data_IF_345445717304
#
_entry.id   IF_345445717304
#
_cell.length_a   1.000
_cell.length_b   1.000
_cell.length_c   1.000
_cell.angle_alpha   90.00
_cell.angle_beta   90.00
_cell.angle_gamma   90.00
#
_symmetry.space_group_name_H-M   'P 1'
#
loop_
_entity.id
_entity.type
_entity.pdbx_description
1 polymer ?
#
# COMPACT_ATOMS: atom_id res chain seq x y z
N UNK A 1 9.56 4.70 22.76
CA UNK A 1 8.40 4.32 22.66
C UNK A 1 8.24 3.41 21.74
N UNK A 2 7.16 2.34 21.56
CA UNK A 2 7.01 1.42 21.43
C UNK A 2 5.35 1.27 20.54
N UNK A 3 5.25 1.84 19.61
CA UNK A 3 3.95 1.59 18.85
C UNK A 3 3.48 -0.01 19.20
N UNK A 4 4.11 -0.52 19.10
CA UNK A 4 3.82 -2.47 19.11
C UNK A 4 2.21 -2.40 18.67
N UNK A 5 1.27 -2.17 19.67
CA UNK A 5 0.08 -2.76 19.64
C UNK A 5 -1.25 -1.83 18.60
N UNK A 6 -0.79 -0.93 18.04
CA UNK A 6 -1.05 0.03 17.06
C UNK A 6 -1.71 -0.83 15.55
N UNK A 7 -3.16 -0.88 15.37
CA UNK A 7 -3.83 -1.22 14.94
C UNK A 7 -4.01 -0.28 13.10
N UNK A 8 -3.40 -1.16 12.11
CA UNK A 8 -3.32 -0.66 10.96
C UNK A 8 -4.31 0.04 10.50
N UNK A 9 -4.75 0.85 10.09
CA UNK A 9 -5.85 1.60 9.36
C UNK A 9 -6.56 0.62 8.21
N UNK A 10 -7.35 0.37 7.73
CA UNK A 10 -8.43 -0.56 6.64
C UNK A 10 -8.76 0.82 5.92
N UNK A 11 -8.24 0.31 4.76
CA UNK A 11 -8.38 1.23 3.30
C UNK A 11 -10.17 0.90 3.43
N UNK A 12 -10.72 2.53 3.54
CA UNK A 12 -11.77 2.30 3.02
C UNK A 12 -12.63 1.70 1.18
N UNK A 13 -12.46 0.44 1.07
CA UNK A 13 -13.31 0.25 -0.40
C UNK A 13 -14.02 1.34 -0.87
N UNK A 14 -14.82 2.24 -0.41
CA UNK A 14 -15.58 3.38 -1.96
C UNK A 14 -14.76 4.34 -1.87
N UNK A 15 -13.54 4.11 -0.73
CA UNK A 15 -12.76 5.51 -1.34
C UNK A 15 -11.75 5.27 -2.50
N UNK A 16 -11.48 5.68 -3.77
CA UNK A 16 -11.09 5.36 -4.68
C UNK A 16 -9.29 5.34 -4.13
N UNK A 17 -9.10 6.61 -3.76
CA UNK A 17 -8.21 7.19 -3.27
C UNK A 17 -6.92 6.36 -1.92
N UNK A 18 -7.37 5.67 -1.46
CA UNK A 18 -6.84 4.65 -0.51
C UNK A 18 -6.70 3.38 -1.24
N UNK A 19 -5.51 3.05 -1.32
CA UNK A 19 -4.99 1.78 -1.38
C UNK A 19 -5.14 0.99 -0.45
N UNK A 20 -5.70 -0.44 -0.55
CA UNK A 20 -5.31 -1.50 0.44
C UNK A 20 -5.05 -2.35 -0.16
N UNK A 21 -4.47 -3.34 0.80
CA UNK A 21 -3.79 -4.70 0.55
C UNK A 21 -4.71 -5.52 -0.11
N UNK A 22 -4.26 -6.21 -1.48
CA UNK A 22 -5.33 -7.13 -2.12
C UNK A 22 -5.07 -8.11 -1.40
N UNK A 23 -4.32 -8.57 -0.53
CA UNK A 23 -3.90 -10.46 0.07
C UNK A 23 -2.90 -9.99 1.58
N UNK A 24 -2.88 -10.54 2.56
CA UNK A 24 -2.37 -10.84 3.30
C UNK A 24 -0.26 -11.22 2.75
N UNK A 25 0.60 -10.19 3.24
CA UNK A 25 1.54 -10.87 2.90
C UNK A 25 2.99 -9.61 3.23
N UNK A 26 3.99 -9.37 2.71
CA UNK A 26 5.14 -8.52 3.54
C UNK A 26 5.55 -7.71 2.50
N UNK A 27 5.32 -6.65 2.51
CA UNK A 27 6.01 -5.45 1.91
C UNK A 27 7.46 -5.90 1.60
N UNK A 28 7.65 -6.07 0.30
CA UNK A 28 8.77 -6.92 -0.01
C UNK A 28 9.90 -5.37 -0.63
N UNK A 29 9.02 -4.70 -1.27
CA UNK A 29 9.28 -3.68 -2.18
C UNK A 29 8.24 -2.37 -2.17
N UNK A 30 8.73 -1.01 -1.66
CA UNK A 30 7.77 0.42 -2.17
C UNK A 30 8.49 0.90 -3.21
N UNK A 31 7.70 1.18 -4.07
CA UNK A 31 8.41 2.07 -5.25
C UNK A 31 7.99 3.22 -5.63
N UNK A 32 7.33 3.97 -4.48
CA UNK A 32 6.70 5.30 -4.58
C UNK A 32 7.20 5.77 -3.23
N UNK A 33 6.97 7.30 -3.19
CA UNK A 33 7.34 8.43 -1.89
C UNK A 33 6.04 9.01 -2.42
N UNK A 34 6.13 9.61 -0.48
CA UNK A 34 5.37 10.48 -0.60
C UNK A 34 5.62 12.22 -1.59
N UNK A 35 5.03 12.17 -2.39
CA UNK A 35 4.57 13.16 -3.46
C UNK A 35 5.00 12.90 -4.56
N UNK A 36 4.93 11.11 -4.83
CA UNK A 36 5.69 11.21 -6.31
C UNK A 36 4.15 11.09 -7.09
N UNK A 37 3.98 11.13 -8.32
CA UNK A 37 2.94 11.16 -9.25
C UNK A 37 3.28 10.02 -10.19
N UNK A 38 1.35 9.07 -9.69
CA UNK A 38 2.05 7.76 -10.63
C UNK A 38 0.66 8.21 -11.84
N UNK A 39 0.54 7.15 -12.60
CA UNK A 39 -0.85 7.01 -14.04
C UNK A 39 -1.31 5.65 -13.00
N UNK A 40 -2.35 5.86 -14.28
CA UNK A 40 -2.69 4.37 -14.03
C UNK A 40 -2.23 2.93 -14.36
N UNK A 41 -2.08 2.26 -13.47
CA UNK A 41 -1.27 0.68 -13.70
C UNK A 41 0.13 0.81 -13.36
N UNK A 42 0.67 1.78 -13.01
CA UNK A 42 1.68 2.22 -12.28
C UNK A 42 1.91 1.40 -10.98
N UNK A 43 3.55 0.29 -10.86
CA UNK A 43 3.97 -0.03 -9.89
C UNK A 43 3.78 0.61 -8.33
N UNK A 44 3.10 0.16 -7.34
CA UNK A 44 3.24 1.09 -5.95
C UNK A 44 4.09 0.27 -5.31
N UNK A 45 3.70 -0.85 -4.98
CA UNK A 45 4.32 -1.54 -4.14
C UNK A 45 4.80 -3.52 -4.90
N UNK A 46 5.24 -3.88 -4.08
CA UNK A 46 5.30 -5.54 -3.94
C UNK A 46 4.82 -6.08 -3.04
N UNK A 47 4.03 -7.01 -2.62
CA UNK A 47 4.17 -7.99 -1.87
C UNK A 47 4.35 -8.98 -1.96
N UNK A 48 5.07 -9.79 -0.94
CA UNK A 48 5.52 -11.37 -0.94
C UNK A 48 4.28 -12.34 -0.18
N UNK A 49 4.23 -12.94 -0.40
CA UNK A 49 2.85 -13.86 -0.06
C UNK A 49 3.41 -15.14 -0.32
N UNK A 50 3.95 -16.65 0.71
CA UNK A 50 3.80 -17.95 0.63
C UNK A 50 4.95 -17.65 -1.26
N UNK A 51 5.90 -17.47 -0.99
CA UNK A 51 7.37 -17.31 -1.94
C UNK A 51 7.05 -17.06 -3.66
N UNK A 52 5.40 -15.77 -2.99
CA UNK A 52 5.32 -15.36 -4.64
C UNK A 52 4.65 -14.01 -4.56
N UNK A 53 5.32 -13.06 -5.43
CA UNK A 53 5.44 -11.77 -5.46
C UNK A 53 4.15 -11.21 -5.94
N UNK A 54 3.57 -10.25 -5.68
CA UNK A 54 2.52 -9.45 -5.87
C UNK A 54 2.63 -8.15 -6.49
N UNK A 55 2.31 -7.23 -7.40
CA UNK A 55 2.77 -6.14 -7.46
C UNK A 55 1.25 -5.38 -7.00
N UNK A 56 1.06 -4.28 -6.33
CA UNK A 56 0.04 -3.88 -6.59
C UNK A 56 0.33 -2.32 -6.86
N UNK A 57 -0.68 -2.58 -8.25
CA UNK A 57 -0.87 -1.45 -8.75
C UNK A 57 -1.82 0.05 -8.95
N UNK A 58 -1.36 1.56 -9.36
CA UNK A 58 -2.46 2.37 -9.10
C UNK A 58 -3.60 2.08 -10.02
N UNK A 59 -4.93 2.31 -9.05
CA UNK A 59 -6.03 2.10 -10.18
C UNK A 59 -6.81 3.52 -10.69
N UNK A 60 -5.89 4.46 -10.61
CA UNK A 60 -5.88 6.04 -11.69
C UNK A 60 -4.59 6.60 -11.03
N UNK A 61 -4.67 7.70 -12.01
CA UNK A 61 -3.90 8.65 -12.01
C UNK A 61 -3.76 9.24 -11.11
N UNK A 62 -2.49 10.25 -10.14
CA UNK A 62 -2.75 11.02 -8.80
C UNK A 62 -1.45 11.19 -8.17
N UNK A 63 -1.37 11.96 -7.11
CA UNK A 63 -0.40 11.82 -6.52
C UNK A 63 -0.17 11.02 -5.05
N UNK A 64 0.81 10.71 -4.62
CA UNK A 64 0.77 9.81 -3.41
C UNK A 64 0.63 11.27 -2.28
N UNK A 65 -0.18 11.09 -1.48
CA UNK A 65 -0.58 11.98 -0.22
C UNK A 65 -0.10 11.58 0.69
N UNK A 66 -0.27 9.99 1.08
CA UNK A 66 0.48 9.65 2.27
C UNK A 66 0.77 8.64 2.16
N UNK A 67 1.71 7.41 2.89
CA UNK A 67 2.27 5.88 3.01
C UNK A 67 2.19 5.56 4.10
N UNK A 68 1.12 4.58 4.57
CA UNK A 68 1.09 4.02 5.81
C UNK A 68 1.53 2.55 5.79
N UNK A 69 3.08 2.27 5.28
CA UNK A 69 3.50 1.00 5.50
C UNK A 69 5.18 1.89 5.07
N UNK A 70 5.80 0.87 5.44
CA UNK A 70 7.11 1.01 4.79
C UNK A 70 7.30 -0.38 4.30
N UNK A 71 8.40 -0.31 3.65
CA UNK A 71 9.63 -1.54 3.10
C UNK A 71 9.56 -2.65 4.19
N UNK A 72 9.26 -3.75 4.44
CA UNK A 72 9.46 -4.82 5.47
C UNK A 72 7.81 -5.08 6.64
N UNK A 73 6.73 -3.75 6.08
CA UNK A 73 5.97 -4.07 6.90
C UNK A 73 4.73 -5.45 6.39
N UNK A 74 4.73 -6.03 7.73
CA UNK A 74 3.44 -7.28 7.29
C UNK A 74 1.95 -6.79 7.29
N UNK A 75 1.13 -6.65 6.23
CA UNK A 75 0.04 -6.33 5.81
C UNK A 75 -0.96 -7.42 5.82
N UNK A 76 -2.59 -7.27 6.13
CA UNK A 76 -3.28 -8.14 6.29
C UNK A 76 -4.62 -7.14 5.02
N UNK A 77 -5.27 -8.71 4.47
CA UNK A 77 -6.22 -7.91 3.18
C UNK A 77 -7.09 -6.60 3.96
N UNK A 78 -7.14 -5.92 3.31
CA UNK A 78 -7.76 -4.66 3.45
C UNK A 78 -6.82 -3.31 4.21
N UNK A 79 -6.04 -4.13 4.88
CA UNK A 79 -5.52 -2.69 5.64
C UNK A 79 -4.64 -1.44 4.70
N UNK A 80 -5.31 -0.71 4.92
CA UNK A 80 -4.63 0.97 4.50
C UNK A 80 -2.90 1.14 4.00
N UNK A 81 -2.87 0.61 2.57
CA UNK A 81 -1.02 1.09 2.47
C UNK A 81 -0.61 2.58 1.99
N UNK A 82 -1.73 3.16 1.41
CA UNK A 82 -0.98 4.50 1.05
C UNK A 82 -2.32 5.09 0.17
N UNK A 83 -2.36 6.69 0.08
CA UNK A 83 -3.14 7.17 -0.33
C UNK A 83 -2.82 7.94 -1.80
N UNK A 84 -3.62 7.87 -2.74
CA UNK A 84 -3.45 8.97 -3.64
C UNK A 84 -4.46 9.95 -3.75
N UNK A 85 -3.68 11.02 -4.41
CA UNK A 85 -4.90 12.41 -3.95
C UNK A 85 -5.17 12.71 -5.41
#
# INVERSE_FOLDING_TARGET
LTPTAVKRKTADPTDSSQIGAPMPGLVAELNVSIGSKVTDGDPLLTLEAMKMYTTVSAPHSGTIESIEIVSGDNVDTGDLLLIIA
#
